data_IF_730922328427
#
_entry.id   IF_730922328427
#
_cell.length_a   1.000
_cell.length_b   1.000
_cell.length_c   1.000
_cell.angle_alpha   90.00
_cell.angle_beta   90.00
_cell.angle_gamma   90.00
#
_symmetry.space_group_name_H-M   'P 1'
#
loop_
_entity.id
_entity.type
_entity.pdbx_description
1 polymer ?
#
# COMPACT_ATOMS: atom_id res chain seq x y z
N UNK A 1 -17.39 36.34 2.46
CA UNK A 1 -17.15 35.46 3.21
C UNK A 1 -15.97 35.75 4.43
N UNK A 2 -15.53 36.16 5.81
CA UNK A 2 -14.42 36.48 6.20
C UNK A 2 -13.34 35.63 6.64
N UNK A 3 -12.09 35.85 5.86
CA UNK A 3 -11.20 35.05 6.23
C UNK A 3 -10.58 35.18 8.02
N UNK A 4 -10.43 33.67 7.98
CA UNK A 4 -9.97 33.86 9.66
C UNK A 4 -8.73 34.10 10.18
N UNK A 5 -8.02 35.39 10.44
CA UNK A 5 -6.78 35.29 10.93
C UNK A 5 -5.88 34.42 11.61
N UNK A 6 -5.59 33.17 11.40
CA UNK A 6 -4.82 32.11 12.08
C UNK A 6 -3.34 32.19 11.95
N UNK A 7 -2.29 33.18 12.80
CA UNK A 7 -0.92 33.13 12.90
C UNK A 7 -0.62 31.50 12.71
N UNK A 8 -0.31 31.34 11.73
CA UNK A 8 0.02 30.16 11.34
C UNK A 8 -1.15 28.82 10.76
N UNK A 9 -1.44 28.45 8.88
CA UNK A 9 -1.95 27.48 8.86
C UNK A 9 -1.12 26.07 8.94
N UNK A 10 -1.87 24.87 9.09
CA UNK A 10 -1.52 23.37 9.05
C UNK A 10 -2.41 23.01 8.29
N UNK A 11 -1.26 22.28 7.06
CA UNK A 11 -2.45 21.33 5.82
C UNK A 11 -2.34 19.72 6.64
N UNK A 12 -3.54 19.97 7.03
CA UNK A 12 -3.83 18.02 8.07
C UNK A 12 -4.12 16.84 6.62
N UNK A 13 -4.46 17.04 5.80
CA UNK A 13 -4.85 16.29 4.85
C UNK A 13 -3.71 15.30 4.68
N UNK A 14 -3.32 14.41 5.12
CA UNK A 14 -1.87 13.42 4.40
C UNK A 14 -2.44 12.47 3.38
N UNK A 15 -1.62 11.43 2.14
CA UNK A 15 -1.98 10.30 1.01
C UNK A 15 -2.82 11.25 0.41
N UNK A 16 -2.37 10.70 -0.96
CA UNK A 16 -3.01 10.70 -2.43
C UNK A 16 -3.34 9.47 -2.56
N UNK A 17 -4.94 8.78 -2.48
CA UNK A 17 -5.25 7.52 -2.98
C UNK A 17 -5.33 8.12 -4.59
N UNK A 18 -4.41 7.40 -5.61
CA UNK A 18 -3.99 7.23 -6.68
C UNK A 18 -4.93 6.82 -7.36
N UNK A 19 -5.75 8.01 -8.13
CA UNK A 19 -7.07 8.04 -8.98
C UNK A 19 -6.73 6.77 -10.85
N UNK A 20 -4.58 6.90 -10.53
CA UNK A 20 -4.56 6.15 -11.65
C UNK A 20 -4.31 4.63 -11.41
N UNK A 21 -4.64 4.16 -10.42
CA UNK A 21 -4.11 2.66 -10.33
C UNK A 21 -5.57 2.05 -9.08
N UNK A 22 -6.03 1.16 -9.80
CA UNK A 22 -7.47 0.57 -9.02
C UNK A 22 -7.14 -0.32 -7.63
N UNK A 23 -6.22 -0.61 -7.69
CA UNK A 23 -5.80 -0.92 -6.15
C UNK A 23 -5.17 -0.16 -5.08
N UNK A 24 -5.41 0.08 -4.21
CA UNK A 24 -5.10 1.25 -2.97
C UNK A 24 -5.21 0.68 -1.76
N UNK A 25 -4.75 0.63 -1.13
CA UNK A 25 -4.78 0.33 0.96
C UNK A 25 -4.83 1.76 1.96
N UNK A 26 -4.99 3.07 0.76
CA UNK A 26 -5.43 4.47 1.35
C UNK A 26 -6.90 4.26 1.86
N UNK A 27 -7.57 4.87 3.05
CA UNK A 27 -8.52 4.73 3.00
C UNK A 27 -9.43 6.29 1.99
N UNK A 28 -10.47 6.00 2.05
CA UNK A 28 -11.75 7.17 0.69
C UNK A 28 -11.22 8.26 0.81
N UNK A 29 -10.53 8.60 2.39
CA UNK A 29 -10.32 10.36 3.15
C UNK A 29 -9.09 10.55 2.13
N UNK A 30 -7.72 10.00 1.89
CA UNK A 30 -7.14 10.64 1.78
C UNK A 30 -7.60 10.88 -0.19
N UNK A 31 -7.72 11.75 -0.36
CA UNK A 31 -7.69 12.40 -1.68
C UNK A 31 -7.08 13.34 -2.31
N UNK A 32 -6.16 13.72 -1.28
CA UNK A 32 -4.69 14.56 -1.65
C UNK A 32 -5.09 16.18 -1.23
N UNK A 33 -6.09 16.66 -0.87
CA UNK A 33 -6.29 17.76 -0.16
C UNK A 33 -5.64 18.53 -0.06
N UNK A 34 -5.04 18.07 0.72
CA UNK A 34 -3.59 19.10 1.55
C UNK A 34 -2.76 19.98 0.49
N UNK A 35 -2.03 19.01 -0.50
CA UNK A 35 -1.39 19.08 -1.22
C UNK A 35 -1.96 20.05 -2.45
N UNK A 36 -3.25 19.63 -2.90
CA UNK A 36 -3.87 20.19 -4.21
C UNK A 36 -4.30 21.66 -3.03
N UNK A 37 -4.77 21.94 -1.76
CA UNK A 37 -4.80 23.34 -1.18
C UNK A 37 -3.36 24.12 -1.69
N UNK A 38 -1.90 23.14 -1.31
CA UNK A 38 -0.91 24.01 -1.35
C UNK A 38 -0.53 24.44 -2.21
N UNK A 39 -0.43 23.42 -3.60
CA UNK A 39 -0.63 23.67 -4.76
C UNK A 39 -1.20 25.33 -5.28
N UNK A 40 -2.79 24.82 -5.10
CA UNK A 40 -3.65 26.27 -5.40
C UNK A 40 -2.92 27.59 -4.98
N UNK A 41 -2.16 27.27 -3.35
CA UNK A 41 -2.05 28.48 -2.79
C UNK A 41 0.01 29.05 -3.66
N UNK A 42 -0.01 28.32 -4.27
CA UNK A 42 1.40 28.84 -4.76
C UNK A 42 2.82 27.89 -4.02
N UNK A 43 2.43 27.26 -3.19
CA UNK A 43 3.26 26.13 -2.68
C UNK A 43 4.25 25.15 -3.67
N UNK A 44 4.95 25.16 -3.65
CA UNK A 44 6.03 24.38 -4.12
C UNK A 44 5.79 22.82 -3.89
N UNK A 45 5.59 21.63 -4.96
CA UNK A 45 5.58 19.98 -4.18
C UNK A 45 6.88 19.50 -4.99
N UNK A 46 7.11 18.36 -4.27
CA UNK A 46 8.20 18.00 -4.80
C UNK A 46 8.10 16.49 -4.61
N UNK A 47 8.83 15.16 -5.44
CA UNK A 47 8.63 13.99 -5.20
C UNK A 47 7.83 13.26 -5.68
N UNK A 48 7.01 13.75 -6.48
CA UNK A 48 4.68 13.11 -6.88
C UNK A 48 5.04 12.21 -7.81
N UNK A 49 6.16 11.70 -7.98
CA UNK A 49 6.61 10.39 -9.07
C UNK A 49 6.65 9.50 -8.04
N UNK A 50 7.29 9.69 -6.67
CA UNK A 50 7.62 8.73 -5.72
C UNK A 50 6.34 8.25 -5.26
N UNK A 51 5.47 7.40 -5.87
CA UNK A 51 4.46 6.47 -5.30
C UNK A 51 5.05 4.76 -4.78
N UNK A 52 4.90 4.84 -3.61
CA UNK A 52 5.01 3.52 -2.90
C UNK A 52 4.20 2.35 -3.19
N UNK A 53 4.47 1.22 -3.59
CA UNK A 53 3.39 0.35 -4.03
C UNK A 53 3.46 -0.73 -2.83
N UNK A 54 3.03 -1.09 -2.21
CA UNK A 54 2.56 -2.25 -1.11
C UNK A 54 2.66 -3.51 -2.26
N UNK A 55 3.82 -4.36 -1.96
CA UNK A 55 3.77 -5.93 -2.77
C UNK A 55 2.90 -6.68 -2.68
N UNK A 56 2.40 -7.13 -1.44
CA UNK A 56 1.26 -7.54 -1.24
C UNK A 56 0.31 -7.45 -0.51
N UNK A 57 -1.60 -6.92 -1.68
CA UNK A 57 -2.52 -6.34 -0.92
C UNK A 57 -3.75 -7.39 -1.60
N UNK A 58 -4.01 -8.13 -0.82
CA UNK A 58 -4.84 -9.39 -0.91
C UNK A 58 -5.56 -8.47 -1.72
N UNK A 59 -6.55 -9.35 -2.82
CA UNK A 59 -7.11 -9.71 -3.86
C UNK A 59 -8.65 -10.39 -3.53
N UNK A 60 -9.96 -9.47 -3.32
CA UNK A 60 -11.11 -10.42 -3.21
C UNK A 60 -11.76 -11.25 -3.93
N UNK A 61 -11.59 -11.98 -3.92
CA UNK A 61 -12.87 -12.81 -4.78
C UNK A 61 -13.64 -12.21 -5.35
N UNK A 62 -14.44 -11.75 -6.28
CA UNK A 62 -15.80 -11.48 -6.73
C UNK A 62 -17.00 -12.19 -6.40
N UNK A 63 -17.29 -13.05 -5.60
CA UNK A 63 -18.56 -13.53 -4.87
C UNK A 63 -18.34 -13.44 -3.07
N UNK A 64 -17.23 -12.64 -2.68
CA UNK A 64 -17.60 -12.00 -1.25
C UNK A 64 -18.05 -10.70 -1.52
N UNK A 65 -19.60 -10.89 -1.96
CA UNK A 65 -20.43 -9.73 -1.80
C UNK A 65 -19.79 -8.94 -0.93
N UNK A 66 -19.86 -7.63 -1.02
CA UNK A 66 -19.10 -5.98 -0.30
C UNK A 66 -20.42 -5.85 0.78
N UNK A 67 -20.00 -6.81 2.00
CA UNK A 67 -20.75 -7.15 2.79
C UNK A 67 -20.44 -5.81 4.01
N UNK A 68 -21.01 -4.94 4.32
CA UNK A 68 -20.86 -4.03 5.11
C UNK A 68 -20.00 -3.91 6.75
N UNK A 69 -18.38 -3.35 5.94
CA UNK A 69 -17.59 -2.67 6.95
C UNK A 69 -17.67 -1.04 6.67
N UNK A 70 -17.35 -0.52 7.83
CA UNK A 70 -16.56 0.72 7.50
C UNK A 70 -15.43 1.16 7.07
N UNK A 71 -14.74 0.22 6.32
CA UNK A 71 -13.74 0.06 5.96
C UNK A 71 -13.68 -0.77 4.35
N UNK A 72 -15.02 -0.76 3.95
CA UNK A 72 -15.39 -1.47 2.74
C UNK A 72 -14.45 -0.60 1.09
N UNK A 73 -13.66 0.37 1.96
CA UNK A 73 -13.27 1.18 0.24
C UNK A 73 -11.41 0.91 0.76
N UNK A 74 -11.33 0.02 1.51
CA UNK A 74 -9.68 -0.15 1.69
C UNK A 74 -9.38 -1.70 1.30
N UNK A 75 -8.22 -1.57 0.25
CA UNK A 75 -8.04 -3.59 0.16
C UNK A 75 -6.99 -3.48 1.38
N UNK A 76 -7.48 -4.84 1.50
CA UNK A 76 -6.55 -5.35 2.59
C UNK A 76 -5.21 -5.96 2.67
N UNK A 77 -3.85 -5.22 3.55
CA UNK A 77 -2.98 -5.50 3.15
C UNK A 77 -2.43 -6.62 3.84
N UNK A 78 -1.62 -7.82 3.12
CA UNK A 78 -0.90 -8.95 3.94
C UNK A 78 0.10 -8.61 3.93
N UNK A 79 0.42 -8.02 5.88
CA UNK A 79 1.77 -7.99 6.22
C UNK A 79 3.27 -8.45 5.71
N UNK A 80 3.99 -7.40 5.05
CA UNK A 80 5.43 -7.94 4.98
C UNK A 80 6.29 -8.86 5.91
N UNK A 81 6.10 -9.42 7.15
CA UNK A 81 5.82 -9.94 7.99
C UNK A 81 5.89 -11.48 7.46
N UNK A 82 4.52 -11.72 6.92
CA UNK A 82 4.14 -13.09 6.12
C UNK A 82 5.40 -13.34 5.48
N UNK A 83 6.06 -12.69 4.49
CA UNK A 83 6.86 -12.77 3.80
C UNK A 83 8.52 -13.19 4.46
N UNK A 84 8.52 -12.86 5.41
CA UNK A 84 9.71 -12.98 6.48
C UNK A 84 9.66 -13.87 7.03
N UNK A 85 8.60 -14.85 7.95
CA UNK A 85 8.06 -15.94 8.41
C UNK A 85 7.94 -17.15 7.49
N UNK A 86 8.68 -16.93 5.64
CA UNK A 86 8.90 -18.09 5.17
C UNK A 86 8.11 -17.95 3.74
N UNK A 87 6.92 -16.81 4.16
CA UNK A 87 5.77 -16.53 2.75
C UNK A 87 6.71 -16.73 1.70
N UNK A 88 6.26 -17.41 0.43
CA UNK A 88 6.50 -17.99 -0.53
C UNK A 88 5.24 -17.12 -1.91
N UNK A 89 6.45 -16.47 -3.08
CA UNK A 89 5.19 -15.52 -3.83
C UNK A 89 5.29 -16.76 -5.25
N UNK A 90 4.39 -17.39 -5.90
CA UNK A 90 4.12 -17.91 -6.70
C UNK A 90 3.55 -17.32 -8.15
N UNK A 91 3.40 -17.46 -9.57
CA UNK A 91 2.52 -16.91 -10.12
C UNK A 91 1.49 -17.94 -10.56
N UNK A 92 0.37 -17.71 -11.38
CA UNK A 92 -0.75 -18.21 -11.35
C UNK A 92 -0.40 -19.69 -12.35
N UNK A 93 0.86 -19.98 -12.68
CA UNK A 93 1.05 -21.10 -13.37
C UNK A 93 1.60 -22.29 -12.40
N UNK A 94 1.65 -21.73 -11.02
CA UNK A 94 2.63 -22.37 -10.13
C UNK A 94 3.79 -22.37 -9.71
N UNK A 95 4.84 -21.38 -10.59
CA UNK A 95 6.00 -20.99 -10.31
C UNK A 95 6.66 -20.11 -9.35
N UNK A 96 7.91 -20.57 -8.85
CA UNK A 96 8.17 -19.32 -7.54
C UNK A 96 9.10 -18.70 -8.18
N UNK A 97 8.45 -17.70 -8.22
CA UNK A 97 9.15 -16.43 -9.14
C UNK A 97 10.96 -15.38 -8.95
N UNK A 98 10.18 -15.18 -7.64
CA UNK A 98 11.37 -14.28 -6.89
C UNK A 98 13.05 -14.58 -7.20
N UNK A 99 13.10 -15.86 -7.33
CA UNK A 99 14.52 -16.72 -7.54
C UNK A 99 14.75 -15.68 -9.15
N UNK A 100 14.17 -15.38 -9.80
CA UNK A 100 14.57 -14.81 -11.45
C UNK A 100 14.52 -13.48 -10.91
N UNK A 101 13.81 -12.85 -10.01
CA UNK A 101 14.08 -10.72 -9.90
C UNK A 101 15.20 -10.87 -8.58
N UNK A 102 15.47 -10.92 -7.46
CA UNK A 102 16.66 -11.24 -6.44
C UNK A 102 16.32 -12.68 -6.39
N UNK A 103 17.83 -13.30 -6.49
CA UNK A 103 18.03 -14.47 -6.28
C UNK A 103 18.90 -14.78 -4.77
N UNK A 104 19.16 -13.64 -4.25
CA UNK A 104 19.90 -13.49 -2.97
C UNK A 104 18.97 -13.03 -1.87
N UNK A 105 18.15 -12.42 -2.02
CA UNK A 105 16.85 -12.14 -1.09
C UNK A 105 15.33 -12.88 -1.45
N UNK A 106 15.14 -13.06 -2.28
CA UNK A 106 14.37 -13.60 -3.10
C UNK A 106 12.82 -12.59 -2.11
N UNK A 107 12.11 -13.33 -2.04
CA UNK A 107 10.02 -12.49 -0.94
C UNK A 107 11.23 -11.78 0.11
N UNK A 108 12.58 -11.77 0.68
CA UNK A 108 12.78 -10.80 1.31
C UNK A 108 13.09 -9.62 0.65
N UNK A 109 13.68 -9.63 -0.52
CA UNK A 109 13.76 -8.07 -1.01
C UNK A 109 13.05 -7.10 -0.66
N UNK A 110 13.74 -5.65 -1.05
CA UNK A 110 12.71 -4.39 -0.82
C UNK A 110 11.78 -4.56 -1.65
N UNK A 111 10.96 -3.90 -0.73
CA UNK A 111 9.24 -3.30 -1.89
C UNK A 111 9.23 -3.16 -2.57
N UNK A 112 9.87 -2.72 -3.52
CA UNK A 112 9.84 -1.85 -4.99
C UNK A 112 10.46 -3.35 -5.88
N UNK A 113 11.59 -3.95 -5.18
CA UNK A 113 12.01 -5.28 -5.93
C UNK A 113 10.85 -6.27 -6.19
N UNK A 114 10.03 -5.99 -5.15
CA UNK A 114 8.67 -7.34 -5.15
C UNK A 114 7.88 -7.19 -5.42
N UNK A 115 7.52 -5.66 -5.36
CA UNK A 115 5.98 -4.94 -6.44
C UNK A 115 6.68 -5.04 -7.75
N UNK A 116 7.65 -4.73 -8.28
CA UNK A 116 7.89 -4.63 -9.76
C UNK A 116 7.57 -6.13 -10.17
N UNK A 117 8.62 -7.16 -9.16
CA UNK A 117 8.37 -8.55 -9.67
C UNK A 117 7.14 -8.78 -10.18
N UNK A 118 6.46 -8.96 -8.97
CA UNK A 118 4.67 -9.10 -9.01
C UNK A 118 4.26 -8.47 -10.08
N UNK A 119 4.38 -7.43 -10.50
CA UNK A 119 3.94 -6.90 -12.13
C UNK A 119 4.32 -7.49 -13.23
N UNK A 120 5.59 -7.80 -13.22
CA UNK A 120 5.68 -8.30 -14.24
C UNK A 120 5.27 -9.92 -14.74
N UNK A 121 5.45 -10.69 -13.48
CA UNK A 121 4.71 -11.55 -13.81
C UNK A 121 2.56 -11.63 -13.93
N UNK A 122 2.23 -11.14 -13.24
CA UNK A 122 0.83 -10.35 -14.01
C UNK A 122 0.86 -9.69 -15.59
N UNK A 123 1.56 -8.75 -15.93
CA UNK A 123 1.71 -8.74 -17.50
C UNK A 123 2.08 -10.04 -18.03
N UNK A 124 3.62 -11.06 -17.53
CA UNK A 124 3.51 -12.29 -18.73
C UNK A 124 2.69 -12.86 -18.87
N UNK A 125 1.56 -13.36 -17.52
CA UNK A 125 0.41 -14.17 -17.56
C UNK A 125 -0.86 -13.76 -18.01
N UNK A 126 -0.66 -12.32 -18.51
CA UNK A 126 -2.32 -11.57 -18.54
C UNK A 126 -3.29 -12.13 -17.08
N UNK A 127 -2.70 -11.87 -16.07
CA UNK A 127 -3.26 -11.99 -14.84
C UNK A 127 -3.57 -10.80 -14.06
N UNK A 128 -4.64 -10.42 -13.08
CA UNK A 128 -4.46 -9.66 -12.25
C UNK A 128 -4.26 -9.45 -10.65
N UNK A 129 -3.57 -10.59 -10.66
CA UNK A 129 -2.43 -11.48 -9.12
C UNK A 129 -1.87 -12.37 -9.32
N UNK A 130 -0.73 -12.58 -8.30
CA UNK A 130 -0.04 -13.51 -8.12
C UNK A 130 -0.62 -14.10 -6.44
N UNK A 131 0.26 -15.67 -6.45
CA UNK A 131 0.09 -16.37 -5.55
C UNK A 131 0.70 -16.05 -4.30
N UNK A 132 0.42 -15.60 -2.92
CA UNK A 132 1.01 -15.77 -1.79
C UNK A 132 0.58 -16.92 -0.46
N UNK A 133 1.67 -17.72 -0.72
CA UNK A 133 1.58 -19.13 -0.09
C UNK A 133 2.62 -19.32 1.22
N UNK A 134 1.46 -19.56 2.45
CA UNK A 134 2.20 -20.03 3.48
C UNK A 134 1.79 -21.46 4.45
N UNK A 135 0.94 -21.95 3.38
CA UNK A 135 0.23 -23.39 4.05
C UNK A 135 1.86 -24.73 3.82
N UNK A 136 2.95 -24.17 4.03
CA UNK A 136 3.78 -25.09 4.23
C UNK A 136 4.54 -24.92 5.78
N UNK A 137 4.10 -23.49 6.23
CA UNK A 137 4.04 -23.03 7.53
C UNK A 137 3.52 -24.03 8.57
N UNK A 138 4.14 -24.63 9.76
CA UNK A 138 2.80 -24.95 10.96
C UNK A 138 1.73 -24.28 10.95
N UNK A 139 0.01 -24.58 10.93
CA UNK A 139 -0.68 -23.87 11.07
C UNK A 139 -0.98 -23.28 12.69
N UNK A 140 -0.66 -23.57 13.15
CA UNK A 140 -0.50 -23.12 14.85
C UNK A 140 0.50 -21.55 15.06
N UNK A 141 1.33 -22.15 13.97
CA UNK A 141 2.73 -20.82 14.19
C UNK A 141 1.89 -19.75 13.20
N UNK A 142 1.60 -20.38 12.25
CA UNK A 142 1.03 -18.98 11.20
C UNK A 142 -0.22 -18.23 12.29
N UNK A 143 -1.29 -19.10 12.65
CA UNK A 143 -2.51 -18.60 13.22
C UNK A 143 -1.80 -17.62 14.89
N UNK A 144 -0.91 -17.92 15.50
CA UNK A 144 -0.03 -17.36 16.73
C UNK A 144 0.52 -16.07 16.05
N UNK A 145 0.84 -16.10 14.95
CA UNK A 145 1.99 -14.83 14.36
C UNK A 145 0.90 -13.57 13.49
N UNK A 146 0.07 -14.40 13.06
CA UNK A 146 -0.93 -13.47 12.25
C UNK A 146 -2.68 -13.65 12.70
N UNK A 147 -2.99 -13.68 13.87
CA UNK A 147 -4.34 -14.10 14.35
C UNK A 147 -4.86 -12.78 13.57
N UNK A 148 -4.91 -11.76 13.51
CA UNK A 148 -5.59 -10.48 12.84
C UNK A 148 -5.65 -10.77 11.13
N UNK A 149 -4.47 -11.39 10.31
CA UNK A 149 -4.55 -11.64 9.01
C UNK A 149 -5.46 -12.71 8.93
N UNK A 150 -4.93 -14.16 9.61
CA UNK A 150 -5.61 -15.14 9.02
C UNK A 150 -7.33 -14.67 9.75
N UNK A 151 -7.91 -14.10 10.67
CA UNK A 151 -9.22 -13.23 11.15
C UNK A 151 -10.02 -12.96 9.47
N UNK A 152 -9.13 -11.70 9.16
CA UNK A 152 -9.44 -11.07 8.18
C UNK A 152 -9.92 -12.14 7.05
N UNK A 153 -8.63 -12.49 6.50
CA UNK A 153 -8.84 -13.61 5.26
C UNK A 153 -9.83 -15.11 5.28
N UNK A 154 -10.12 -15.40 6.75
CA UNK A 154 -11.60 -16.37 7.15
C UNK A 154 -12.94 -16.00 6.95
N UNK A 155 -13.13 -14.21 6.85
CA UNK A 155 -14.04 -13.87 6.56
C UNK A 155 -14.76 -13.40 5.60
N UNK A 156 -13.45 -13.63 4.84
CA UNK A 156 -13.31 -13.42 3.15
C UNK A 156 -13.60 -14.94 2.48
N UNK A 157 -13.58 -16.06 3.39
CA UNK A 157 -13.98 -17.56 2.95
C UNK A 157 -12.33 -17.86 2.46
N UNK A 158 -11.41 -17.54 3.20
CA UNK A 158 -10.07 -17.69 2.58
C UNK A 158 -9.27 -18.35 3.85
N UNK A 159 -8.59 -19.67 3.68
CA UNK A 159 -7.64 -20.16 5.08
C UNK A 159 -6.70 -19.81 4.79
N UNK A 160 -6.22 -18.88 5.58
CA UNK A 160 -4.72 -18.61 4.98
C UNK A 160 -3.50 -19.29 5.72
N UNK A 161 -3.59 -20.57 6.28
CA UNK A 161 -3.08 -21.88 6.15
C UNK A 161 -3.33 -23.12 5.36
N UNK A 162 -4.26 -22.76 4.50
CA UNK A 162 -4.69 -24.10 3.56
C UNK A 162 -4.11 -23.69 2.46
N UNK A 163 -4.46 -22.59 1.45
CA UNK A 163 -4.06 -22.31 0.09
C UNK A 163 -3.33 -21.25 0.02
N UNK A 164 -2.87 -20.65 -0.86
CA UNK A 164 -2.10 -19.86 -1.46
C UNK A 164 -2.98 -17.75 -1.68
N UNK A 165 -2.84 -17.22 -0.85
CA UNK A 165 -3.93 -15.64 -1.46
C UNK A 165 -3.35 -15.74 -2.59
N UNK A 166 -4.44 -14.88 -3.25
CA UNK A 166 -4.71 -13.98 -4.39
C UNK A 166 -4.25 -12.17 -3.86
N UNK A 167 -2.91 -11.94 -3.84
CA UNK A 167 -2.04 -10.93 -4.11
C UNK A 167 -1.58 -10.00 -5.17
N UNK A 168 -1.94 -8.74 -5.15
CA UNK A 168 -1.33 -7.66 -6.18
C UNK A 168 -0.70 -6.93 -5.60
N UNK A 169 0.25 -5.72 -6.10
CA UNK A 169 0.77 -4.41 -5.84
C UNK A 169 -0.34 -3.30 -5.63
N UNK A 170 -0.76 -2.87 -4.32
CA UNK A 170 -1.59 -1.87 -4.39
C UNK A 170 -0.91 -0.62 -3.84
N UNK A 171 -1.58 0.58 -4.41
CA UNK A 171 -0.73 1.89 -3.86
C UNK A 171 -1.02 2.14 -2.41
N UNK A 172 0.22 2.80 -1.77
CA UNK A 172 0.33 2.16 -0.69
C UNK A 172 0.41 3.61 0.52
N UNK A 173 1.72 4.39 -0.26
CA UNK A 173 2.20 5.85 0.50
C UNK A 173 2.87 6.70 -0.66
N UNK A 174 2.51 8.01 -0.32
CA UNK A 174 2.86 9.25 -1.19
C UNK A 174 4.10 9.52 -0.60
N UNK A 175 5.28 9.09 -1.42
CA UNK A 175 7.03 9.62 -0.67
C UNK A 175 7.18 11.30 -0.88
N UNK A 176 6.31 11.86 -2.33
CA UNK A 176 6.00 13.04 -2.42
C UNK A 176 5.21 13.39 -1.30
N UNK A 177 5.29 14.94 -1.90
CA UNK A 177 4.17 16.12 -1.22
C UNK A 177 4.37 17.71 -1.21
N UNK A 178 4.00 18.73 -0.32
CA UNK A 178 4.66 19.76 -0.34
C UNK A 178 5.57 19.85 0.15
N UNK A 179 6.20 20.44 -0.74
CA UNK A 179 8.16 20.61 -0.26
C UNK A 179 8.45 21.50 0.84
N UNK A 180 8.97 20.61 2.07
CA UNK A 180 9.07 21.54 3.30
C UNK A 180 11.15 21.76 3.70
N UNK A 181 10.98 21.62 4.50
CA UNK A 181 12.31 22.54 5.09
C UNK A 181 12.42 21.08 6.19
N UNK A 182 13.27 21.29 7.40
CA UNK A 182 13.36 20.14 8.19
C UNK A 182 12.69 20.33 9.46
N UNK A 183 12.41 21.92 9.74
CA UNK A 183 11.02 22.30 10.81
C UNK A 183 9.70 22.32 9.56
N UNK A 184 9.45 21.94 8.81
CA UNK A 184 7.91 21.43 7.89
C UNK A 184 7.29 22.91 7.79
N UNK A 185 7.77 23.82 7.78
CA UNK A 185 7.91 25.23 6.61
C UNK A 185 8.31 24.43 5.34
N UNK A 186 7.03 25.40 4.55
CA UNK A 186 6.71 25.29 3.06
C UNK A 186 7.45 26.44 2.83
N UNK A 187 7.35 26.76 0.91
CA UNK A 187 8.06 27.51 0.19
C UNK A 187 6.70 29.11 0.62
N UNK A 188 5.68 28.90 1.00
CA UNK A 188 4.77 30.03 1.63
C UNK A 188 4.78 30.83 2.96
N UNK A 189 4.97 31.48 3.44
CA UNK A 189 5.30 32.04 4.94
C UNK A 189 3.94 31.83 5.54
N UNK A 190 4.48 31.51 6.75
CA UNK A 190 2.95 30.89 7.82
C UNK A 190 2.47 29.74 7.58
N UNK A 191 2.65 28.62 6.56
CA UNK A 191 1.86 27.92 5.76
C UNK A 191 3.34 26.57 6.51
N UNK A 192 2.98 25.88 6.95
CA UNK A 192 3.46 24.51 7.58
C UNK A 192 2.77 22.59 7.04
N UNK A 193 3.80 22.39 6.94
CA UNK A 193 2.99 20.59 6.30
C UNK A 193 3.78 20.07 7.17
N UNK A 194 3.63 18.63 7.77
CA UNK A 194 4.21 17.42 7.86
C UNK A 194 3.46 15.94 7.90
N UNK A 195 4.20 15.02 8.19
CA UNK A 195 3.84 13.65 7.68
C UNK A 195 3.45 13.73 5.79
N UNK A 196 2.46 12.57 5.61
CA UNK A 196 2.69 12.13 4.34
C UNK A 196 2.07 13.49 3.19
N UNK A 197 1.59 13.99 4.02
CA UNK A 197 1.61 15.40 2.88
C UNK A 197 2.38 16.28 2.13
N UNK A 198 3.75 16.05 3.43
CA UNK A 198 5.17 16.77 3.14
C UNK A 198 6.17 15.90 2.63
N UNK A 199 6.94 17.09 1.58
CA UNK A 199 8.13 16.32 1.47
C UNK A 199 9.83 16.70 1.63
N UNK A 200 10.01 16.11 2.78
CA UNK A 200 11.10 16.32 3.44
C UNK A 200 12.30 16.36 3.13
N UNK A 201 12.53 15.49 1.78
CA UNK A 201 13.32 14.87 0.90
C UNK A 201 13.76 13.05 1.73
#
# INVERSE_FOLDING_TARGET
AHPLPGRGHHAGHGGVRGSCTPLTTNPGVATGDGMAMAARAGARLGGLEFVQFHPTVLVAPAAAGAGGHADADRAFLISEAVRGEGGRLFNVDGERFMNRYDPARRELAPRDVVARAIHAEMASTGRDHVLLDVSHLAREEVLSHFPTIAARCAALGLDLTRQALPVAPGQHYMCGGVATGLHGETSLSGLFAAGEVASSG
#
